data_IF_146233720552
#
_entry.id   IF_146233720552
#
_cell.length_a   1.000
_cell.length_b   1.000
_cell.length_c   1.000
_cell.angle_alpha   90.00
_cell.angle_beta   90.00
_cell.angle_gamma   90.00
#
_symmetry.space_group_name_H-M   'P 1'
#
loop_
_entity.id
_entity.type
_entity.pdbx_description
1 polymer ?
#
# COMPACT_ATOMS: atom_id res chain seq x y z
N UNK A 1 3.91 3.55 -8.35
CA UNK A 1 3.62 4.11 -7.19
C UNK A 1 2.73 6.52 -7.60
N UNK A 2 1.88 5.80 -5.79
CA UNK A 2 1.08 7.04 -6.08
C UNK A 2 1.23 8.99 -6.07
N UNK A 3 3.19 8.98 -5.90
CA UNK A 3 3.14 9.85 -6.05
C UNK A 3 3.43 10.54 -7.48
N UNK A 4 3.78 9.77 -8.25
CA UNK A 4 3.72 9.96 -9.93
C UNK A 4 1.97 9.67 -10.36
N UNK A 5 1.34 8.95 -9.78
CA UNK A 5 0.15 8.84 -10.16
C UNK A 5 -1.00 10.30 -10.05
N UNK A 6 -0.02 11.13 -8.67
CA UNK A 6 -0.92 12.23 -8.17
C UNK A 6 -0.14 13.50 -7.54
N UNK A 7 -0.39 14.03 -8.88
CA UNK A 7 1.04 15.12 -8.83
C UNK A 7 0.61 16.30 -7.35
N UNK A 8 1.63 16.60 -6.54
CA UNK A 8 1.17 17.34 -5.29
C UNK A 8 0.65 16.77 -4.64
N UNK A 9 0.34 15.44 -4.59
CA UNK A 9 -1.00 14.89 -3.21
C UNK A 9 0.07 14.75 -2.26
N UNK A 10 1.91 14.46 -2.19
CA UNK A 10 2.53 14.62 -0.65
C UNK A 10 2.70 15.87 -0.72
N UNK A 11 3.33 16.59 -1.30
CA UNK A 11 2.89 17.82 -0.70
C UNK A 11 2.20 18.36 0.35
N UNK A 12 0.93 18.17 -0.34
CA UNK A 12 -0.07 18.49 0.35
C UNK A 12 -0.30 17.96 1.92
N UNK A 13 0.12 16.96 1.78
CA UNK A 13 0.26 15.81 2.90
C UNK A 13 1.19 16.25 3.97
N UNK A 14 2.41 16.54 3.53
CA UNK A 14 3.58 16.77 4.26
C UNK A 14 2.98 18.68 4.85
N UNK A 15 2.39 19.13 3.65
CA UNK A 15 2.20 20.81 4.12
C UNK A 15 1.08 20.49 5.73
N UNK A 16 -0.05 19.69 5.35
CA UNK A 16 -1.04 19.97 6.75
C UNK A 16 -0.28 19.32 7.78
N UNK A 17 0.41 17.63 8.02
CA UNK A 17 1.14 17.29 8.88
C UNK A 17 1.91 18.25 9.45
N UNK A 18 2.91 18.90 9.15
CA UNK A 18 3.84 19.66 9.54
C UNK A 18 3.11 20.47 10.74
N UNK A 19 2.52 21.29 9.83
CA UNK A 19 1.57 22.52 10.55
C UNK A 19 0.72 21.63 11.90
N UNK A 20 0.02 20.17 11.52
CA UNK A 20 -0.22 19.85 12.78
C UNK A 20 0.69 19.22 14.07
N UNK A 21 1.85 18.86 13.10
CA UNK A 21 3.20 18.40 14.50
C UNK A 21 3.37 19.80 15.30
N UNK A 22 3.48 21.24 14.05
CA UNK A 22 3.96 22.45 14.68
C UNK A 22 2.78 22.63 16.09
N UNK A 23 1.07 22.37 15.90
CA UNK A 23 0.51 22.88 16.72
C UNK A 23 -0.08 22.13 17.98
N UNK A 24 -0.18 20.95 17.68
CA UNK A 24 -0.28 19.86 18.96
C UNK A 24 0.44 19.56 19.47
N UNK A 25 2.00 19.40 18.77
CA UNK A 25 3.19 18.83 19.41
C UNK A 25 3.47 17.49 19.98
N UNK A 26 2.95 16.79 18.95
CA UNK A 26 2.72 15.55 20.02
C UNK A 26 4.37 14.71 19.98
N UNK A 27 4.09 13.79 21.15
CA UNK A 27 5.19 13.10 21.59
C UNK A 27 5.41 11.95 20.48
N UNK A 28 4.25 10.84 20.21
CA UNK A 28 4.00 10.20 19.43
C UNK A 28 2.50 10.47 18.14
N UNK A 29 3.31 10.04 16.94
CA UNK A 29 2.48 9.91 15.92
C UNK A 29 1.60 8.95 15.46
N UNK A 30 0.65 8.30 15.34
CA UNK A 30 -0.03 6.93 14.63
C UNK A 30 -0.42 7.63 13.09
N UNK A 31 -0.17 6.27 11.94
CA UNK A 31 -0.50 6.08 11.01
C UNK A 31 -0.97 4.65 10.68
N UNK A 32 -1.82 4.86 9.41
CA UNK A 32 -2.34 3.12 9.20
C UNK A 32 -0.97 3.41 7.97
N UNK A 33 -0.61 1.72 7.94
CA UNK A 33 0.15 1.20 7.09
C UNK A 33 -0.21 1.10 5.71
N UNK A 34 -1.31 1.26 5.93
CA UNK A 34 -2.23 1.01 4.34
C UNK A 34 -2.30 2.03 3.21
N UNK A 35 -1.65 3.29 3.70
CA UNK A 35 -1.21 4.04 3.15
C UNK A 35 0.56 4.18 3.33
N UNK A 36 1.19 3.08 3.15
CA UNK A 36 2.60 2.75 2.91
C UNK A 36 3.51 4.03 2.63
N UNK A 37 3.18 4.42 1.61
CA UNK A 37 3.97 5.62 0.82
C UNK A 37 3.88 6.80 1.35
N UNK A 38 2.39 7.56 2.29
CA UNK A 38 2.41 8.41 3.20
C UNK A 38 3.39 8.28 4.47
N UNK A 39 3.23 7.46 5.16
CA UNK A 39 3.90 6.62 6.49
C UNK A 39 5.42 7.27 6.06
N UNK A 40 6.39 6.52 5.20
CA UNK A 40 7.73 6.51 4.43
C UNK A 40 7.82 7.73 4.30
N UNK A 41 6.85 8.83 3.41
CA UNK A 41 7.15 10.02 3.56
C UNK A 41 6.86 10.79 4.77
N UNK A 42 5.86 10.86 5.67
CA UNK A 42 5.86 11.38 7.19
C UNK A 42 7.57 11.00 7.74
N UNK A 43 7.62 9.60 7.97
CA UNK A 43 8.66 9.25 8.54
C UNK A 43 10.38 10.55 8.16
N UNK A 44 10.15 10.34 6.91
CA UNK A 44 11.21 10.92 5.89
C UNK A 44 11.34 12.58 6.43
N UNK A 45 10.43 13.48 6.85
CA UNK A 45 9.71 14.46 6.52
C UNK A 45 10.46 14.84 8.30
N UNK A 46 9.32 13.85 8.91
CA UNK A 46 10.04 14.40 10.53
C UNK A 46 11.55 14.01 10.63
N UNK A 47 12.35 12.85 9.98
CA UNK A 47 13.53 13.10 10.49
C UNK A 47 14.13 14.05 9.64
N UNK A 48 13.95 14.49 8.15
CA UNK A 48 14.84 15.76 8.00
C UNK A 48 14.15 16.60 8.71
N UNK A 49 13.30 17.36 9.29
CA UNK A 49 12.90 18.56 9.41
C UNK A 49 13.00 18.63 11.13
N UNK A 50 13.97 17.81 11.45
CA UNK A 50 13.78 17.21 13.10
C UNK A 50 12.61 17.74 13.94
N UNK A 51 11.59 17.23 13.85
CA UNK A 51 10.45 16.96 14.45
C UNK A 51 10.49 16.09 15.82
N UNK A 52 10.52 16.28 16.56
CA UNK A 52 10.55 15.58 18.04
C UNK A 52 9.26 14.87 18.14
N UNK A 53 9.31 14.01 17.07
CA UNK A 53 7.80 13.19 16.90
C UNK A 53 8.02 11.57 16.83
N UNK A 54 7.89 10.41 17.44
CA UNK A 54 8.07 8.98 17.35
C UNK A 54 6.99 9.00 16.18
N UNK A 55 7.39 8.40 14.92
CA UNK A 55 6.18 8.26 14.15
C UNK A 55 5.77 6.70 13.34
N UNK A 56 4.64 5.84 14.38
CA UNK A 56 4.34 4.95 14.31
C UNK A 56 3.51 4.15 13.04
N UNK A 57 3.74 3.13 12.31
CA UNK A 57 3.31 2.58 11.94
C UNK A 57 2.21 1.59 11.89
N UNK A 58 0.06 1.60 12.14
CA UNK A 58 -0.13 0.79 12.55
C UNK A 58 -0.57 -0.43 11.44
N UNK A 59 -0.89 -1.85 11.87
CA UNK A 59 -1.14 -2.88 11.07
C UNK A 59 -2.72 -1.77 10.25
N UNK A 60 -2.57 -3.03 8.86
CA UNK A 60 -3.98 -2.70 7.92
C UNK A 60 -5.00 -3.92 8.65
N UNK A 61 -5.96 -2.60 8.85
CA UNK A 61 -7.18 -3.48 9.58
C UNK A 61 -7.92 -3.85 8.18
N UNK A 62 -8.84 -5.10 8.35
CA UNK A 62 -9.45 -5.63 7.17
C UNK A 62 -10.83 -5.95 7.30
N UNK A 63 -11.61 -5.77 6.62
CA UNK A 63 -12.69 -6.25 6.86
C UNK A 63 -12.86 -7.70 6.80
N UNK A 64 -14.19 -8.58 7.21
CA UNK A 64 -14.25 -9.89 7.60
C UNK A 64 -13.50 -10.46 6.43
N UNK A 65 -13.96 -10.23 5.31
CA UNK A 65 -13.87 -10.60 3.80
C UNK A 65 -12.17 -10.70 3.34
N UNK A 66 -11.47 -9.74 4.13
CA UNK A 66 -10.54 -9.28 3.56
C UNK A 66 -9.74 -8.16 2.98
N UNK A 67 -11.30 -7.60 2.50
CA UNK A 67 -10.59 -5.77 1.87
C UNK A 67 -10.18 -5.12 3.06
N UNK A 68 -8.68 -4.28 2.77
CA UNK A 68 -8.64 -2.66 3.64
C UNK A 68 -9.61 -1.62 3.78
N UNK A 69 -9.88 -1.83 5.29
CA UNK A 69 -10.63 -1.09 5.55
C UNK A 69 -10.23 0.18 4.72
N UNK A 70 -11.34 1.26 4.33
CA UNK A 70 -11.44 2.41 3.86
C UNK A 70 -12.37 3.46 3.49
N UNK A 71 -12.89 4.16 3.92
CA UNK A 71 -13.72 5.37 4.28
C UNK A 71 -14.27 5.32 2.54
N UNK A 72 -13.34 5.32 1.77
CA UNK A 72 -14.19 4.87 0.40
C UNK A 72 -14.74 3.74 -0.02
N UNK A 73 -14.36 2.75 0.68
CA UNK A 73 -15.33 1.28 0.31
C UNK A 73 -17.02 1.55 0.81
N UNK A 74 -17.68 3.07 1.03
CA UNK A 74 -18.90 3.39 0.80
C UNK A 74 -19.22 3.73 -0.49
N UNK A 75 -18.34 4.31 -1.57
CA UNK A 75 -18.76 4.34 -2.55
C UNK A 75 -19.00 3.70 -3.89
N UNK A 76 -18.69 2.26 -3.11
CA UNK A 76 -18.96 1.17 -4.31
C UNK A 76 -19.92 0.40 -4.11
N UNK A 77 -20.90 -0.11 -5.03
CA UNK A 77 -22.00 -0.71 -5.55
C UNK A 77 -21.32 -2.01 -4.93
N UNK A 78 -22.78 -2.69 -4.57
CA UNK A 78 -22.59 -4.10 -3.78
C UNK A 78 -21.66 -5.15 -5.16
N UNK A 79 -21.82 -5.10 -6.67
CA UNK A 79 -20.72 -5.35 -7.23
C UNK A 79 -19.76 -4.87 -7.20
N UNK A 80 -19.70 -3.55 -7.46
CA UNK A 80 -18.48 -3.02 -7.20
C UNK A 80 -17.18 -4.13 -5.92
N UNK A 81 -17.98 -3.61 -4.69
CA UNK A 81 -17.66 -4.35 -3.45
C UNK A 81 -17.20 -5.99 -3.57
N UNK A 82 -17.60 -6.81 -4.12
CA UNK A 82 -16.90 -7.87 -4.61
C UNK A 82 -16.24 -8.05 -5.42
N UNK A 83 -15.90 -7.39 -6.58
CA UNK A 83 -14.82 -7.19 -7.19
C UNK A 83 -13.42 -6.46 -6.75
N UNK A 84 -13.75 -5.49 -5.74
CA UNK A 84 -12.44 -5.30 -4.86
C UNK A 84 -11.79 -5.88 -4.55
N UNK A 85 -12.34 -7.19 -3.56
CA UNK A 85 -11.73 -8.30 -3.18
C UNK A 85 -10.88 -9.19 -3.83
N UNK A 86 -10.76 -8.44 -5.34
CA UNK A 86 -9.88 -9.04 -6.19
C UNK A 86 -8.46 -8.68 -5.81
N UNK A 87 -8.10 -7.19 -4.92
CA UNK A 87 -6.97 -6.32 -4.18
C UNK A 87 -6.59 -7.70 -3.32
N UNK A 88 -6.98 -7.63 -2.36
CA UNK A 88 -6.73 -8.70 -1.38
C UNK A 88 -6.17 -10.52 -2.13
N UNK A 89 -7.19 -11.10 -2.94
CA UNK A 89 -6.96 -11.80 -2.83
C UNK A 89 -5.64 -12.14 -4.07
N UNK A 90 -5.25 -10.95 -4.70
CA UNK A 90 -3.88 -10.86 -5.66
C UNK A 90 -2.68 -10.57 -4.83
N UNK A 91 -2.80 -10.30 -3.84
CA UNK A 91 -1.66 -10.28 -2.91
C UNK A 91 -1.59 -11.86 -2.21
N UNK A 92 -2.88 -12.47 -1.52
CA UNK A 92 -2.61 -14.00 -0.99
C UNK A 92 -2.42 -14.42 -2.45
N UNK A 93 -2.35 -14.24 -3.49
CA UNK A 93 -1.75 -15.19 -4.71
C UNK A 93 -0.36 -15.14 -4.69
N UNK A 94 -0.08 -13.66 -4.55
CA UNK A 94 1.60 -13.17 -4.99
C UNK A 94 2.55 -13.56 -3.10
N UNK A 95 1.84 -13.67 -2.21
CA UNK A 95 2.24 -14.85 -1.01
C UNK A 95 2.45 -16.44 -0.89
N UNK A 96 1.32 -16.63 -1.95
CA UNK A 96 1.35 -18.22 -2.57
C UNK A 96 2.69 -18.51 -3.23
N UNK A 97 3.21 -17.67 -4.31
CA UNK A 97 4.03 -17.75 -5.05
C UNK A 97 5.23 -17.44 -4.78
N UNK A 98 5.44 -17.08 -3.65
CA UNK A 98 6.62 -16.64 -3.06
C UNK A 98 7.08 -17.83 -2.40
N UNK A 99 6.11 -18.05 -1.30
CA UNK A 99 6.39 -19.39 -0.60
C UNK A 99 6.95 -20.71 -1.26
N UNK A 100 6.11 -20.77 -3.22
CA UNK A 100 6.79 -22.20 -3.93
C UNK A 100 8.21 -21.30 -4.81
N UNK A 101 8.25 -20.25 -4.47
CA UNK A 101 9.85 -20.19 -4.07
C UNK A 101 9.75 -19.20 -5.40
N UNK A 102 8.87 -18.72 -6.32
CA UNK A 102 8.90 -17.25 -7.17
C UNK A 102 9.56 -16.16 -6.26
N UNK A 103 10.51 -15.63 -6.83
CA UNK A 103 10.83 -14.53 -6.08
C UNK A 103 11.01 -13.45 -7.46
N UNK A 104 10.53 -13.57 -8.45
CA UNK A 104 11.16 -12.28 -9.38
C UNK A 104 9.98 -11.66 -9.74
N UNK A 105 9.95 -10.15 -9.38
CA UNK A 105 8.93 -9.42 -9.20
C UNK A 105 8.39 -9.89 -10.23
N UNK A 106 8.69 -9.61 -11.63
CA UNK A 106 8.06 -9.78 -13.25
C UNK A 106 7.00 -10.43 -13.26
N UNK A 107 7.49 -11.40 -12.67
CA UNK A 107 6.40 -12.84 -12.76
C UNK A 107 5.47 -12.70 -11.29
N UNK A 108 5.60 -12.48 -10.45
CA UNK A 108 4.79 -11.90 -9.08
C UNK A 108 3.39 -10.78 -10.04
N UNK A 109 4.42 -9.47 -10.27
CA UNK A 109 3.02 -8.42 -11.19
C UNK A 109 2.09 -8.64 -12.00
N UNK A 110 2.89 -10.02 -12.78
CA UNK A 110 1.72 -10.19 -13.76
C UNK A 110 1.13 -11.27 -13.52
N UNK A 111 1.06 -11.88 -12.59
CA UNK A 111 0.26 -12.68 -11.80
C UNK A 111 -0.70 -11.94 -11.04
N UNK A 112 -0.64 -11.05 -10.21
CA UNK A 112 -1.20 -9.98 -9.73
C UNK A 112 -2.19 -9.41 -10.41
N UNK A 113 -1.38 -8.80 -11.56
CA UNK A 113 -2.06 -8.04 -12.74
C UNK A 113 -3.89 -8.91 -13.59
N UNK A 114 -3.10 -10.37 -13.94
CA UNK A 114 -3.80 -10.92 -14.75
C UNK A 114 -5.09 -11.64 -13.50
N UNK A 115 -4.92 -11.80 -12.04
CA UNK A 115 -6.17 -11.89 -11.30
C UNK A 115 -6.88 -10.46 -10.90
N UNK A 116 -6.63 -9.29 -11.10
CA UNK A 116 -7.18 -8.10 -10.56
C UNK A 116 -8.08 -7.81 -11.95
N UNK A 117 -7.32 -7.93 -13.54
CA UNK A 117 -8.19 -7.81 -14.49
C UNK A 117 -9.32 -8.64 -14.85
N UNK A 118 -9.43 -9.88 -14.43
CA UNK A 118 -10.38 -10.40 -14.40
C UNK A 118 -11.71 -9.63 -13.61
N UNK A 119 -11.79 -9.03 -13.07
CA UNK A 119 -12.98 -7.83 -12.79
C UNK A 119 -13.54 -6.89 -13.70
N UNK A 120 -14.33 -7.13 -14.29
CA UNK A 120 -15.12 -6.15 -15.50
C UNK A 120 -14.84 -4.64 -15.36
N UNK A 121 -15.14 -4.38 -13.82
CA UNK A 121 -14.62 -2.65 -13.41
C UNK A 121 -13.70 -2.45 -13.17
N UNK A 122 -12.73 -3.12 -12.57
CA UNK A 122 -11.38 -3.15 -12.63
C UNK A 122 -10.30 -2.29 -13.23
N UNK A 123 -9.57 -1.37 -13.06
CA UNK A 123 -8.67 -0.38 -13.47
C UNK A 123 -7.69 -0.37 -12.69
N UNK A 124 -5.78 -1.42 -13.17
CA UNK A 124 -5.05 -0.70 -12.91
C UNK A 124 -4.47 0.63 -13.03
N UNK A 125 -4.12 1.15 -12.07
CA UNK A 125 -3.53 2.46 -11.70
C UNK A 125 -1.71 2.14 -11.43
N UNK A 126 -1.41 0.96 -10.72
CA UNK A 126 0.10 1.01 -10.51
C UNK A 126 -0.14 -0.52 -9.92
N UNK A 127 0.84 -1.35 -9.93
CA UNK A 127 0.98 -2.64 -9.36
C UNK A 127 2.51 -2.43 -9.01
N UNK A 128 3.48 -2.36 -8.27
CA UNK A 128 4.94 -2.63 -7.71
C UNK A 128 5.22 -3.10 -6.67
N UNK A 129 6.53 -3.81 -7.01
CA UNK A 129 7.23 -4.21 -6.10
C UNK A 129 8.52 -3.38 -5.46
N UNK A 130 9.15 -3.12 -4.41
CA UNK A 130 10.32 -1.99 -4.19
C UNK A 130 10.50 -2.42 -2.93
N UNK A 131 11.90 -2.23 -2.29
CA UNK A 131 12.43 -2.17 -1.30
C UNK A 131 11.63 -1.16 -0.20
N UNK A 132 11.24 -1.42 0.91
CA UNK A 132 10.73 -0.78 2.02
C UNK A 132 11.27 0.26 2.53
N UNK A 133 12.40 0.96 2.13
CA UNK A 133 13.14 1.90 2.23
C UNK A 133 13.32 2.99 1.80
N UNK A 134 13.97 2.30 0.12
CA UNK A 134 13.92 3.37 -1.05
C UNK A 134 13.03 3.53 -1.52
N UNK A 135 11.64 2.77 -1.41
CA UNK A 135 10.61 2.78 -2.26
C UNK A 135 11.60 2.41 -3.92
N UNK A 136 12.82 2.36 -3.69
CA UNK A 136 13.10 1.65 -5.55
C UNK A 136 12.52 0.28 -5.67
N UNK A 137 12.29 0.50 -7.13
CA UNK A 137 11.89 -0.89 -7.77
C UNK A 137 13.14 -2.62 -6.86
N UNK A 138 12.56 -3.55 -7.01
CA UNK A 138 13.84 -4.71 -6.74
C UNK A 138 13.33 -5.48 -7.89
N UNK A 139 13.93 -6.38 -8.71
CA UNK A 139 14.41 -7.27 -9.43
C UNK A 139 13.34 -8.69 -8.82
N UNK A 140 14.22 -9.06 -7.65
CA UNK A 140 14.02 -10.14 -7.05
C UNK A 140 12.99 -9.64 -5.38
N UNK A 141 12.45 -10.80 -4.94
CA UNK A 141 11.76 -10.18 -3.72
C UNK A 141 12.08 -11.34 -2.37
N UNK A 142 12.66 -10.19 -1.57
CA UNK A 142 12.99 -10.59 -0.49
C UNK A 142 12.00 -10.01 1.07
N UNK A 143 12.70 -10.43 2.24
CA UNK A 143 12.30 -9.90 3.35
C UNK A 143 12.09 -8.82 3.64
N UNK A 144 12.78 -7.37 2.56
CA UNK A 144 12.67 -6.10 2.78
C UNK A 144 11.65 -5.70 1.66
N UNK A 145 11.55 -6.67 0.58
CA UNK A 145 10.24 -6.20 -0.45
C UNK A 145 9.04 -5.69 0.33
N UNK A 146 8.32 -4.78 -0.42
CA UNK A 146 6.51 -4.67 -0.22
C UNK A 146 6.39 -4.03 -1.59
N UNK A 147 4.85 -5.03 -1.94
CA UNK A 147 4.16 -4.70 -2.74
C UNK A 147 2.87 -3.89 -2.61
N UNK A 148 2.56 -2.70 -3.20
CA UNK A 148 2.39 -2.08 -3.69
C UNK A 148 1.10 -1.84 -4.83
N UNK A 149 0.00 -2.07 -4.25
CA UNK A 149 -1.09 -1.74 -5.57
C UNK A 149 -2.19 -0.21 -5.29
N UNK A 150 -2.83 0.06 -6.89
CA UNK A 150 -3.48 1.01 -6.57
C UNK A 150 -4.23 0.70 -7.73
N UNK A 151 -5.82 0.63 -7.58
CA UNK A 151 -6.29 0.03 -8.71
C UNK A 151 -8.09 0.78 -8.16
N UNK A 152 -8.51 1.39 -9.33
CA UNK A 152 -9.87 1.58 -9.73
C UNK A 152 -11.23 0.85 -9.84
N UNK A 153 -12.15 0.21 -9.05
CA UNK A 153 -13.21 -0.05 -8.68
C UNK A 153 -14.15 0.78 -9.26
N UNK A 154 -14.83 0.92 -11.04
CA UNK A 154 -15.39 2.07 -10.75
C UNK A 154 -14.86 3.15 -10.93
N UNK A 155 -15.59 4.14 -10.04
CA UNK A 155 -14.68 5.45 -10.08
C UNK A 155 -13.93 5.15 -8.85
N UNK A 156 -14.07 4.23 -8.07
CA UNK A 156 -13.77 4.56 -6.58
C UNK A 156 -11.73 3.85 -6.91
N UNK A 157 -11.04 4.75 -6.47
CA UNK A 157 -9.80 4.32 -6.23
C UNK A 157 -9.33 4.00 -4.97
N UNK A 158 -9.21 2.81 -4.81
CA UNK A 158 -8.17 1.83 -3.60
C UNK A 158 -7.32 1.45 -3.73
N UNK A 159 -6.54 1.17 -3.01
CA UNK A 159 -5.01 0.99 -2.84
C UNK A 159 -5.23 -0.28 -1.40
N UNK A 160 -4.08 -1.15 -1.79
CA UNK A 160 -3.37 -1.98 -0.45
C UNK A 160 -2.17 -2.48 -0.83
N UNK A 161 -1.56 -2.94 0.21
CA UNK A 161 -0.09 -3.07 0.21
C UNK A 161 0.38 -4.53 1.14
N UNK A 162 1.54 -5.11 0.94
CA UNK A 162 2.06 -5.86 1.79
C UNK A 162 3.13 -6.23 1.92
N UNK A 163 3.72 -6.47 2.74
CA UNK A 163 5.34 -6.80 3.02
C UNK A 163 5.43 -8.37 3.35
N UNK A 164 6.69 -8.47 2.15
CA UNK A 164 6.94 -9.99 2.54
C UNK A 164 7.81 -10.64 3.71
N UNK A 165 8.08 -9.71 4.35
CA UNK A 165 8.85 -10.39 5.42
C UNK A 165 8.28 -11.22 5.91
N UNK A 166 7.56 -11.23 6.73
CA UNK A 166 6.08 -12.72 6.91
C UNK A 166 6.31 -14.00 6.03
N UNK A 167 6.74 -13.09 4.71
CA UNK A 167 6.47 -14.91 3.96
C UNK A 167 7.92 -15.38 4.12
N UNK A 168 9.35 -14.86 4.68
CA UNK A 168 10.76 -14.94 4.29
C UNK A 168 10.84 -15.46 5.95
N UNK A 169 10.09 -14.69 7.20
CA UNK A 169 10.12 -15.28 8.48
C UNK A 169 9.73 -16.66 8.32
N UNK A 170 8.81 -16.89 7.76
CA UNK A 170 8.17 -18.51 8.14
C UNK A 170 8.77 -19.12 7.26
N UNK A 171 9.80 -19.55 6.67
CA UNK A 171 10.62 -20.41 6.12
C UNK A 171 11.82 -21.11 7.22
#
# INVERSE_FOLDING_TARGET
LCGRSRPGHFRGVTTVVAKLFAIVQPHIAFFGNKDFQQLAVIRRMTTDLNFPVDVRGLPIVREEDGLAMSSRNVNLSATQRRQALSLFKSIELAESLVRKGETRSVTLIDAIRSRIEQEPDAQIDYVQICDQDSLQDVEEVNGRSVLLLAVKIGDTRLIDNYHFASTFDAA
#
